data_IF_897441138960
#
_entry.id   IF_897441138960
#
_cell.length_a   1.000
_cell.length_b   1.000
_cell.length_c   1.000
_cell.angle_alpha   90.00
_cell.angle_beta   90.00
_cell.angle_gamma   90.00
#
_symmetry.space_group_name_H-M   'P 1'
#
loop_
_entity.id
_entity.type
_entity.pdbx_description
1 polymer ?
#
# COMPACT_ATOMS: atom_id res chain seq x y z
N UNK A 1 -17.98 17.24 -3.05
CA UNK A 1 -15.89 16.57 -3.81
C UNK A 1 -16.04 15.60 -3.77
N UNK A 2 -15.78 15.09 -4.61
CA UNK A 2 -15.07 13.80 -5.00
C UNK A 2 -14.12 13.15 -4.44
N UNK A 3 -14.28 12.08 -3.40
CA UNK A 3 -13.35 11.91 -2.80
C UNK A 3 -12.04 10.24 -3.28
N UNK A 4 -10.84 11.00 -3.29
CA UNK A 4 -9.73 9.95 -3.79
C UNK A 4 -8.84 9.79 -3.02
N UNK A 5 -8.24 8.51 -3.09
CA UNK A 5 -7.31 7.50 -2.21
C UNK A 5 -6.96 6.71 -2.82
N UNK A 6 -5.31 7.14 -2.84
CA UNK A 6 -4.29 6.65 -3.32
C UNK A 6 -3.63 5.36 -2.20
N UNK A 7 -4.03 4.49 -2.54
CA UNK A 7 -3.18 3.31 -1.70
C UNK A 7 -2.00 2.81 -2.24
N UNK A 8 -1.32 2.88 -1.13
CA UNK A 8 0.16 2.80 -1.42
C UNK A 8 0.84 1.94 -0.15
N UNK A 9 0.58 0.33 -0.76
CA UNK A 9 0.84 -0.83 -0.06
C UNK A 9 2.41 -0.72 -0.15
N UNK A 10 3.48 -1.26 0.65
CA UNK A 10 4.73 -1.61 1.02
C UNK A 10 5.73 -1.98 -0.39
N UNK A 11 6.43 -1.57 -1.04
CA UNK A 11 7.19 -2.17 -2.10
C UNK A 11 8.24 -2.98 -1.75
N UNK A 12 8.62 -3.22 -0.27
CA UNK A 12 9.62 -4.11 0.15
C UNK A 12 9.44 -5.59 -0.21
N UNK A 13 9.80 -6.24 -0.56
CA UNK A 13 9.82 -7.64 -1.56
C UNK A 13 10.82 -8.61 -0.74
N UNK A 14 11.83 -7.98 -0.02
CA UNK A 14 12.32 -8.45 0.13
C UNK A 14 13.17 -8.85 1.95
N UNK A 15 11.41 -8.24 2.42
CA UNK A 15 11.37 -8.26 3.82
C UNK A 15 10.79 -9.10 4.40
N UNK A 16 10.92 -9.90 4.69
CA UNK A 16 10.47 -11.47 4.90
C UNK A 16 9.72 -11.51 6.83
N UNK A 17 8.82 -11.83 7.05
CA UNK A 17 8.01 -11.68 8.07
C UNK A 17 8.46 -13.07 8.74
N UNK A 18 8.29 -12.95 10.17
CA UNK A 18 8.33 -14.05 11.08
C UNK A 18 7.64 -15.70 10.94
N UNK A 19 8.30 -16.19 10.46
CA UNK A 19 7.78 -17.92 10.12
C UNK A 19 7.04 -18.30 9.11
N UNK A 20 5.90 -18.49 8.35
CA UNK A 20 5.11 -18.19 7.49
C UNK A 20 4.11 -17.62 6.91
N UNK A 21 4.94 -15.72 7.29
CA UNK A 21 4.43 -14.87 7.34
C UNK A 21 4.24 -14.25 5.61
N UNK A 22 5.66 -15.02 4.69
CA UNK A 22 5.78 -14.56 3.20
C UNK A 22 6.65 -12.92 3.47
N UNK A 23 6.29 -11.96 2.43
CA UNK A 23 7.16 -10.72 2.29
C UNK A 23 5.94 -9.48 3.01
N UNK A 24 6.19 -8.59 3.41
CA UNK A 24 5.61 -7.32 3.93
C UNK A 24 4.55 -6.81 2.30
N UNK A 25 5.60 -6.96 1.76
CA UNK A 25 4.75 -6.43 0.12
C UNK A 25 3.60 -7.52 -0.32
N UNK A 26 3.82 -8.73 -0.03
CA UNK A 26 2.75 -9.54 -0.14
C UNK A 26 1.54 -9.08 0.52
N UNK A 27 1.94 -9.54 2.09
CA UNK A 27 0.76 -9.07 3.04
C UNK A 27 0.23 -7.59 3.19
N UNK A 28 0.98 -6.67 3.46
CA UNK A 28 0.06 -5.22 2.67
C UNK A 28 -0.41 -5.35 1.09
N UNK A 29 -0.42 -5.76 0.38
CA UNK A 29 -1.20 -6.30 -0.77
C UNK A 29 -2.24 -6.64 -0.54
N UNK A 30 -2.45 -7.71 0.35
CA UNK A 30 -3.55 -8.29 0.41
C UNK A 30 -4.16 -7.53 1.54
N UNK A 31 -3.81 -6.94 2.55
CA UNK A 31 -4.55 -5.75 3.52
C UNK A 31 -5.27 -4.50 2.11
N UNK A 32 -4.43 -4.47 1.43
CA UNK A 32 -4.89 -3.17 0.42
C UNK A 32 -6.04 -3.96 -0.80
N UNK A 33 -6.42 -5.51 -0.72
CA UNK A 33 -7.34 -5.83 -1.20
C UNK A 33 -8.73 -5.87 -0.68
N UNK A 34 -8.68 -5.64 0.42
CA UNK A 34 -9.19 -5.52 1.50
C UNK A 34 -9.87 -3.87 1.76
N UNK A 35 -8.70 -2.68 2.00
CA UNK A 35 -9.28 -1.77 2.10
C UNK A 35 -9.82 -1.29 1.02
N UNK A 36 -9.23 -1.26 -0.81
CA UNK A 36 -9.91 -0.86 -1.64
C UNK A 36 -11.42 -1.51 -2.18
N UNK A 37 -11.46 -2.77 -1.91
CA UNK A 37 -13.11 -2.96 -1.39
C UNK A 37 -13.85 -2.35 -0.56
N UNK A 38 -13.38 -1.77 0.59
CA UNK A 38 -14.32 -0.83 1.35
C UNK A 38 -14.60 -0.05 1.04
N UNK A 39 -13.55 1.09 0.39
CA UNK A 39 -13.28 2.24 -0.20
C UNK A 39 -14.49 1.80 -1.42
N UNK A 40 -14.10 1.40 -1.89
CA UNK A 40 -15.19 1.39 -3.14
C UNK A 40 -16.56 1.49 -3.41
N UNK A 41 -17.34 0.31 -2.12
CA UNK A 41 -18.25 0.10 -1.53
C UNK A 41 -18.86 1.36 -1.10
N UNK A 42 -18.07 2.68 -0.45
CA UNK A 42 -18.42 3.80 -0.09
C UNK A 42 -18.25 5.08 -1.06
N UNK A 43 -17.88 4.65 -2.21
CA UNK A 43 -17.83 5.61 -3.39
C UNK A 43 -16.76 6.16 -4.13
N UNK A 44 -15.84 5.84 -2.97
CA UNK A 44 -14.83 6.26 -3.05
C UNK A 44 -13.46 6.02 -4.10
N UNK A 45 -13.03 7.28 -4.96
CA UNK A 45 -12.47 6.87 -6.38
C UNK A 45 -11.11 6.13 -5.82
N UNK A 46 -10.28 5.08 -6.15
CA UNK A 46 -9.19 4.46 -5.33
C UNK A 46 -8.30 4.43 -6.51
N UNK A 47 -6.78 4.68 -6.33
CA UNK A 47 -5.49 4.46 -6.91
C UNK A 47 -4.47 4.11 -6.59
N UNK A 48 -3.84 2.90 -7.10
CA UNK A 48 -2.70 1.55 -6.12
C UNK A 48 -1.77 1.70 -6.88
N UNK A 49 -0.75 1.75 -6.43
CA UNK A 49 0.62 1.32 -6.90
C UNK A 49 0.83 -0.03 -7.08
N UNK A 50 1.59 -0.63 -8.05
CA UNK A 50 1.63 -2.28 -8.34
C UNK A 50 2.93 -2.70 -7.79
N UNK A 51 3.34 -4.00 -7.78
CA UNK A 51 4.38 -4.68 -7.28
C UNK A 51 5.41 -4.17 -7.75
N UNK A 52 5.43 -4.34 -9.25
CA UNK A 52 6.86 -3.84 -10.05
C UNK A 52 6.94 -2.38 -9.82
N UNK A 53 6.11 -1.44 -9.15
CA UNK A 53 6.86 0.16 -8.65
C UNK A 53 8.01 0.15 -7.74
N UNK A 54 8.74 0.57 -8.32
CA UNK A 54 10.29 0.81 -7.49
C UNK A 54 9.40 2.72 -6.55
N UNK A 55 9.84 2.91 -5.28
CA UNK A 55 9.60 4.16 -4.23
C UNK A 55 8.68 5.29 -5.27
N UNK A 56 10.34 5.63 -6.00
CA UNK A 56 10.29 6.57 -6.50
C UNK A 56 8.70 6.96 -7.42
N UNK A 57 8.75 5.80 -8.60
CA UNK A 57 7.55 5.61 -9.01
C UNK A 57 6.20 5.53 -8.48
N UNK A 58 6.03 5.03 -7.24
CA UNK A 58 4.60 4.99 -6.51
C UNK A 58 4.21 6.73 -6.26
N UNK A 59 5.99 7.06 -5.78
CA UNK A 59 5.72 8.46 -5.25
C UNK A 59 5.26 9.78 -6.62
N UNK A 60 5.79 9.14 -7.70
CA UNK A 60 5.50 9.96 -8.96
C UNK A 60 4.35 9.83 -9.44
N UNK A 61 3.79 8.52 -9.45
CA UNK A 61 2.65 8.07 -9.87
C UNK A 61 0.95 8.57 -8.72
N UNK A 62 1.81 8.76 -7.74
CA UNK A 62 0.27 9.43 -6.66
C UNK A 62 0.49 10.57 -6.64
N UNK A 63 1.61 11.31 -7.25
CA UNK A 63 1.26 12.86 -7.35
C UNK A 63 0.90 13.55 -8.59
N UNK A 64 0.83 12.09 -9.89
CA UNK A 64 0.10 12.80 -11.36
C UNK A 64 -1.32 12.27 -10.81
N UNK A 65 -1.72 11.94 -10.05
CA UNK A 65 -2.93 11.27 -9.86
C UNK A 65 -3.68 12.29 -9.18
N UNK A 66 -3.12 12.91 -8.18
CA UNK A 66 -3.40 14.12 -7.06
C UNK A 66 -4.90 13.97 -6.30
N UNK A 67 -4.23 12.67 -5.66
CA UNK A 67 -5.62 12.17 -4.97
C UNK A 67 -5.81 13.22 -3.22
N UNK A 68 -7.10 12.79 -2.42
CA UNK A 68 -7.11 13.93 -1.40
C UNK A 68 -6.44 13.35 -0.45
N UNK A 69 -5.90 11.84 -0.61
CA UNK A 69 -5.50 11.35 0.44
C UNK A 69 -4.03 10.42 -0.02
N UNK A 70 -2.80 10.42 -0.29
CA UNK A 70 -2.20 9.41 -0.06
C UNK A 70 -1.71 8.06 1.02
N UNK A 71 -2.78 7.36 0.72
CA UNK A 71 -2.69 6.03 2.23
C UNK A 71 -1.15 5.45 2.08
N UNK A 72 -0.15 5.26 2.67
CA UNK A 72 1.00 4.14 2.88
C UNK A 72 0.43 2.71 3.58
N UNK A 73 0.86 1.62 3.75
CA UNK A 73 0.11 0.63 4.40
C UNK A 73 1.53 -0.47 4.30
N UNK A 74 2.05 -0.06 5.50
CA UNK A 74 2.91 -1.22 6.17
C UNK A 74 3.20 -1.75 7.09
N UNK A 75 4.08 -2.94 7.47
CA UNK A 75 4.13 -3.84 8.44
C UNK A 75 5.00 -3.23 9.33
N UNK A 76 5.19 -3.25 11.14
CA UNK A 76 6.14 -2.99 11.21
C UNK A 76 6.93 -4.27 11.55
N UNK A 77 8.45 -4.01 11.82
CA UNK A 77 9.73 -5.15 11.74
C UNK A 77 10.51 -4.34 13.03
N UNK A 78 11.23 -5.36 13.83
CA UNK A 78 11.84 -5.00 14.69
C UNK A 78 13.11 -6.03 14.91
N UNK A 79 14.17 -5.86 15.07
CA UNK A 79 15.35 -6.66 15.26
C UNK A 79 15.46 -7.03 16.46
N UNK A 80 14.28 -6.94 17.32
CA UNK A 80 14.08 -7.76 18.92
C UNK A 80 14.97 -7.07 20.10
N UNK A 81 16.13 -5.99 19.47
CA UNK A 81 17.10 -5.23 20.30
C UNK A 81 16.20 -3.96 20.53
N UNK A 82 15.80 -3.88 22.06
CA UNK A 82 15.78 -2.31 22.08
C UNK A 82 16.48 -1.21 22.79
#
# INVERSE_FOLDING_TARGET
>A
MIKSVYLSPSTQENNIGYGDYGTEEERMQQVCDVVQEELLRHGITVFRNTPDMTLNQVVADSNQKDPTIHFAIHSNASTGKA
#
